data_IF_601014493639
#
_entry.id   IF_601014493639
#
_cell.length_a   1.000
_cell.length_b   1.000
_cell.length_c   1.000
_cell.angle_alpha   90.00
_cell.angle_beta   90.00
_cell.angle_gamma   90.00
#
_symmetry.space_group_name_H-M   'P 1'
#
loop_
_entity.id
_entity.type
_entity.pdbx_description
1 polymer ?
#
# COMPACT_ATOMS: atom_id res chain seq x y z
N UNK A 1 28.94 -23.41 74.79
CA UNK A 1 27.86 -24.54 74.14
C UNK A 1 27.44 -23.42 72.94
N UNK A 2 27.37 -23.69 71.68
CA UNK A 2 27.21 -22.72 70.84
C UNK A 2 25.35 -23.13 70.61
N UNK A 3 24.49 -22.79 69.89
CA UNK A 3 24.50 -22.23 68.32
C UNK A 3 23.70 -20.90 68.62
N UNK A 4 24.26 -20.21 67.36
CA UNK A 4 23.24 -18.53 66.84
C UNK A 4 21.93 -19.29 65.79
N UNK A 5 21.41 -18.38 66.03
CA UNK A 5 20.03 -18.23 65.15
C UNK A 5 19.89 -17.67 63.84
N UNK A 6 20.19 -17.98 62.72
CA UNK A 6 20.19 -17.60 61.54
C UNK A 6 18.64 -16.76 60.81
N UNK A 7 18.79 -16.15 60.61
CA UNK A 7 17.76 -15.20 59.90
C UNK A 7 17.04 -15.84 58.34
N UNK A 8 15.85 -15.75 58.40
CA UNK A 8 15.67 -15.61 56.94
C UNK A 8 14.27 -14.76 56.99
N UNK A 9 14.57 -13.98 55.95
CA UNK A 9 14.06 -12.79 55.16
C UNK A 9 13.22 -13.10 54.23
N UNK A 10 12.02 -13.29 54.32
CA UNK A 10 10.83 -13.84 53.06
C UNK A 10 11.08 -12.71 51.94
N UNK A 11 12.29 -12.84 50.78
CA UNK A 11 11.96 -11.69 49.43
C UNK A 11 10.85 -12.25 48.67
N UNK A 12 9.70 -11.48 48.68
CA UNK A 12 8.48 -11.65 47.46
C UNK A 12 8.90 -11.24 46.59
N UNK A 13 9.13 -12.09 45.71
CA UNK A 13 9.47 -11.55 44.21
C UNK A 13 8.09 -11.73 43.24
N UNK A 14 7.87 -10.60 42.62
CA UNK A 14 6.89 -10.27 41.94
C UNK A 14 7.03 -10.64 40.69
N UNK A 15 6.28 -11.28 39.93
CA UNK A 15 7.05 -11.88 38.49
C UNK A 15 5.67 -10.75 37.82
N UNK A 16 6.22 -10.03 36.80
CA UNK A 16 5.68 -8.95 35.96
C UNK A 16 5.41 -9.66 34.68
N UNK A 17 4.16 -10.27 34.12
CA UNK A 17 3.62 -11.05 32.98
C UNK A 17 3.51 -10.05 32.07
N UNK A 18 4.42 -9.40 31.11
CA UNK A 18 4.14 -8.86 30.06
C UNK A 18 3.99 -9.68 28.85
N UNK A 19 2.48 -9.80 29.34
CA UNK A 19 1.96 -10.64 27.32
C UNK A 19 2.02 -9.58 26.40
N UNK A 20 2.87 -9.96 25.93
CA UNK A 20 2.87 -9.14 24.66
C UNK A 20 1.56 -9.61 23.38
N UNK A 21 0.84 -8.98 23.39
CA UNK A 21 -0.46 -9.21 22.81
C UNK A 21 0.10 -8.78 21.07
N UNK A 22 0.25 -10.13 20.32
CA UNK A 22 0.96 -10.12 18.73
C UNK A 22 -0.51 -9.95 18.21
N UNK A 23 -0.44 -8.70 18.08
CA UNK A 23 -1.60 -8.23 17.04
C UNK A 23 -1.36 -9.15 15.77
N UNK A 24 -1.54 -10.08 15.22
CA UNK A 24 -1.51 -10.27 14.18
C UNK A 24 -2.71 -9.69 13.32
N UNK A 25 -1.62 -8.42 12.58
CA UNK A 25 -2.45 -7.86 11.44
C UNK A 25 -2.54 -8.43 10.13
N UNK A 26 -3.63 -9.12 10.22
CA UNK A 26 -4.24 -9.41 8.55
C UNK A 26 -3.92 -8.57 8.23
N UNK A 27 -3.08 -8.19 7.11
CA UNK A 27 -2.83 -7.12 6.23
C UNK A 27 -4.09 -7.87 4.96
N UNK A 28 -5.12 -7.10 5.37
CA UNK A 28 -6.10 -6.72 3.96
C UNK A 28 -5.84 -5.93 2.94
N UNK A 29 -5.70 -6.94 2.07
CA UNK A 29 -5.35 -6.56 0.53
C UNK A 29 -6.30 -5.73 0.33
N UNK A 30 -5.81 -4.07 0.37
CA UNK A 30 -6.89 -3.01 -0.05
C UNK A 30 -7.61 -3.45 -1.46
N UNK A 31 -7.18 -4.12 -2.23
CA UNK A 31 -8.02 -4.11 -3.75
C UNK A 31 -8.48 -5.59 -4.08
N UNK A 32 -8.79 -6.85 -2.84
CA UNK A 32 -9.42 -7.74 -3.36
C UNK A 32 -9.62 -7.99 -4.84
N UNK A 33 -8.83 -9.13 -5.45
CA UNK A 33 -9.25 -9.54 -6.87
C UNK A 33 -8.62 -8.51 -7.89
N UNK A 34 -8.51 -7.45 -7.22
CA UNK A 34 -8.07 -6.58 -8.45
C UNK A 34 -6.36 -6.30 -8.42
N UNK A 35 -5.94 -6.52 -7.37
CA UNK A 35 -4.10 -6.52 -6.66
C UNK A 35 -3.35 -7.48 -8.31
N UNK A 36 -3.10 -6.37 -8.80
CA UNK A 36 -2.18 -7.48 -9.66
C UNK A 36 -0.37 -8.13 -9.21
N UNK A 37 0.67 -8.34 -9.75
CA UNK A 37 2.23 -8.44 -9.68
C UNK A 37 2.81 -6.56 -9.63
N UNK A 38 1.86 -5.92 -10.33
CA UNK A 38 2.59 -4.91 -10.55
C UNK A 38 2.10 -3.59 -9.45
N UNK A 39 3.31 -2.93 -9.16
CA UNK A 39 2.81 -1.95 -8.48
C UNK A 39 3.54 -0.66 -9.20
N UNK A 40 3.86 0.96 -8.72
CA UNK A 40 4.49 1.52 -9.46
C UNK A 40 4.47 2.92 -8.47
N UNK A 41 5.45 3.74 -8.52
CA UNK A 41 5.78 4.90 -7.92
C UNK A 41 5.30 6.20 -8.91
N UNK A 42 4.66 6.89 -8.23
CA UNK A 42 4.18 8.37 -8.99
C UNK A 42 5.17 9.44 -9.08
N UNK A 43 5.52 9.71 -10.19
CA UNK A 43 6.52 10.27 -10.99
C UNK A 43 6.56 11.30 -11.36
N UNK A 44 6.16 12.69 -10.91
CA UNK A 44 5.71 14.11 -11.14
C UNK A 44 7.27 15.13 -11.93
N UNK A 45 7.37 15.63 -12.39
CA UNK A 45 8.21 16.97 -12.89
C UNK A 45 9.29 17.35 -11.31
N UNK A 46 8.51 17.27 -10.41
CA UNK A 46 8.68 18.41 -9.10
C UNK A 46 8.77 16.75 -8.54
N UNK A 47 9.81 17.32 -6.85
CA UNK A 47 9.18 16.27 -5.89
C UNK A 47 7.96 16.09 -5.29
N UNK A 48 7.55 17.61 -4.92
CA UNK A 48 5.77 17.44 -4.72
C UNK A 48 4.83 17.25 -5.38
N UNK A 49 5.00 17.34 -6.78
CA UNK A 49 4.43 17.89 -8.02
C UNK A 49 2.76 16.80 -7.51
N UNK A 50 2.02 17.38 -7.46
CA UNK A 50 0.51 16.54 -7.66
C UNK A 50 -0.31 15.84 -8.71
N UNK A 51 -0.29 14.77 -9.07
CA UNK A 51 -0.63 13.99 -9.93
C UNK A 51 -2.04 13.27 -9.97
N UNK A 52 -2.82 14.04 -10.85
CA UNK A 52 -4.46 13.35 -10.83
C UNK A 52 -4.56 12.20 -11.22
N UNK A 53 -5.49 11.86 -10.36
CA UNK A 53 -6.08 10.50 -10.91
C UNK A 53 -7.67 10.81 -11.44
N UNK A 54 -7.64 10.19 -12.65
CA UNK A 54 -9.23 10.70 -12.79
C UNK A 54 -9.92 9.22 -13.36
N UNK A 55 -11.11 10.03 -13.57
CA UNK A 55 -12.68 8.64 -13.36
C UNK A 55 -12.29 7.86 -14.93
N UNK A 56 -11.38 8.32 -16.09
CA UNK A 56 -11.39 7.65 -17.13
C UNK A 56 -9.94 7.81 -17.38
N UNK A 57 -9.37 7.51 -18.30
CA UNK A 57 -8.40 7.50 -19.48
C UNK A 57 -8.41 8.75 -20.13
N UNK A 58 -7.97 9.65 -19.54
CA UNK A 58 -7.69 10.81 -20.50
C UNK A 58 -7.76 12.06 -19.98
N UNK A 59 -7.56 13.23 -20.57
CA UNK A 59 -7.46 14.96 -19.78
C UNK A 59 -8.99 15.40 -19.79
N UNK A 60 -9.85 14.85 -20.57
CA UNK A 60 -11.16 15.37 -20.84
C UNK A 60 -12.05 14.83 -19.64
N UNK A 61 -11.48 13.71 -18.67
CA UNK A 61 -12.37 12.70 -17.48
C UNK A 61 -11.86 13.89 -16.04
N UNK A 62 -12.90 13.87 -15.62
CA UNK A 62 -13.14 14.74 -14.14
C UNK A 62 -11.76 13.68 -12.99
N UNK A 63 -11.44 14.81 -12.67
CA UNK A 63 -10.07 14.09 -11.30
C UNK A 63 -11.09 13.53 -9.73
N UNK A 64 -10.75 12.52 -10.02
CA UNK A 64 -11.17 11.61 -8.41
C UNK A 64 -10.52 12.34 -7.27
N UNK A 65 -9.03 12.15 -7.73
CA UNK A 65 -8.15 11.88 -6.04
C UNK A 65 -6.90 12.55 -6.90
N UNK A 66 -5.94 12.91 -6.44
CA UNK A 66 -4.75 12.98 -6.41
C UNK A 66 -3.19 11.99 -5.81
N UNK A 67 -2.10 12.08 -6.11
CA UNK A 67 -1.24 11.74 -5.39
C UNK A 67 0.05 12.52 -5.46
N UNK A 68 0.95 12.73 -4.60
CA UNK A 68 2.17 13.37 -4.63
C UNK A 68 3.67 12.55 -5.35
N UNK A 69 3.86 12.71 -5.97
CA UNK A 69 5.60 12.41 -6.46
C UNK A 69 5.78 11.43 -5.54
N UNK A 70 6.77 10.69 -5.65
CA UNK A 70 6.78 9.32 -4.63
C UNK A 70 5.94 8.64 -3.93
N UNK A 71 4.37 9.08 -3.62
CA UNK A 71 3.63 8.10 -4.01
C UNK A 71 3.79 6.31 -4.10
N UNK A 72 3.22 5.34 -3.60
CA UNK A 72 3.20 4.29 -3.84
C UNK A 72 1.66 3.67 -4.10
N UNK A 73 1.74 2.98 -5.86
CA UNK A 73 0.37 2.75 -5.78
C UNK A 73 0.36 1.33 -6.64
N UNK A 74 -0.40 0.66 -6.24
CA UNK A 74 -0.67 -0.85 -7.33
C UNK A 74 -1.38 -0.89 -8.68
N UNK A 75 -0.44 -0.64 -9.33
CA UNK A 75 -1.45 -0.86 -10.51
C UNK A 75 -2.78 -2.51 -10.81
N UNK A 76 -3.94 -1.89 -11.25
CA UNK A 76 -4.95 -2.71 -11.00
C UNK A 76 -4.95 -3.70 -12.19
N UNK A 77 -5.70 -4.88 -12.31
CA UNK A 77 -5.86 -6.09 -13.49
C UNK A 77 -7.38 -5.41 -13.93
N UNK A 78 -7.34 -5.85 -15.13
CA UNK A 78 -7.88 -5.46 -16.15
C UNK A 78 -9.66 -6.18 -15.60
N UNK A 79 -9.77 -7.53 -15.13
CA UNK A 79 -10.97 -7.95 -14.73
C UNK A 79 -10.42 -8.74 -13.32
N UNK A 80 -11.29 -8.46 -12.56
CA UNK A 80 -11.81 -8.46 -11.61
C UNK A 80 -11.41 -10.18 -10.63
N UNK A 81 -10.57 -10.78 -10.17
CA UNK A 81 -9.99 -12.66 -10.02
C UNK A 81 -9.97 -12.62 -11.87
N UNK A 82 -9.21 -12.06 -12.37
CA UNK A 82 -8.80 -12.33 -13.83
C UNK A 82 -7.51 -12.30 -13.44
N UNK A 83 -6.74 -12.50 -15.05
CA UNK A 83 -4.86 -12.77 -14.89
C UNK A 83 -4.37 -11.65 -14.44
N UNK A 84 -3.57 -11.58 -13.49
CA UNK A 84 -2.68 -10.88 -12.62
C UNK A 84 -1.88 -10.10 -13.08
N UNK A 85 -1.12 -10.85 -14.34
CA UNK A 85 -0.26 -9.92 -15.19
C UNK A 85 -1.14 -9.20 -16.06
N UNK A 86 -2.18 -9.12 -16.32
CA UNK A 86 -3.39 -8.45 -17.32
C UNK A 86 -3.65 -7.24 -16.55
N UNK A 87 -2.95 -6.06 -16.77
CA UNK A 87 -3.73 -4.84 -16.33
C UNK A 87 -4.55 -3.87 -16.84
N UNK A 88 -5.16 -3.20 -15.88
CA UNK A 88 -6.34 -2.62 -17.17
C UNK A 88 -5.52 -0.91 -17.63
N UNK A 89 -5.88 -1.06 -18.91
CA UNK A 89 -4.49 -0.05 -19.60
C UNK A 89 -5.61 0.16 -20.50
N UNK A 90 -5.66 1.79 -20.92
CA UNK A 90 -6.35 2.20 -22.18
C UNK A 90 -5.67 3.18 -23.07
N UNK A 91 -5.68 3.42 -24.25
CA UNK A 91 -5.05 4.56 -24.91
C UNK A 91 -5.90 5.88 -25.27
N UNK A 92 -5.51 6.85 -24.71
CA UNK A 92 -6.18 8.49 -24.75
C UNK A 92 -6.78 8.57 -26.37
N UNK A 93 -6.86 9.70 -27.05
CA UNK A 93 -6.88 10.34 -28.12
C UNK A 93 -5.34 10.92 -28.57
N UNK A 94 -4.98 10.98 -27.77
CA UNK A 94 -3.59 11.59 -27.44
C UNK A 94 -2.62 10.94 -28.01
N UNK A 95 -3.00 9.09 -27.69
CA UNK A 95 -2.02 8.28 -28.06
C UNK A 95 -1.01 8.09 -26.49
N UNK A 96 -1.47 8.70 -25.46
CA UNK A 96 -1.15 8.17 -24.24
C UNK A 96 -1.86 6.50 -23.29
N UNK A 97 -0.88 6.01 -23.06
CA UNK A 97 -0.95 5.27 -21.87
C UNK A 97 -1.54 5.21 -20.74
N UNK A 98 -3.21 4.59 -20.16
CA UNK A 98 -3.41 5.02 -19.01
C UNK A 98 -3.35 3.93 -18.30
N UNK A 99 -3.21 3.56 -16.75
CA UNK A 99 -3.17 2.88 -15.80
C UNK A 99 -4.11 2.93 -15.11
N UNK A 100 -4.77 1.63 -14.32
CA UNK A 100 -5.74 1.67 -13.38
C UNK A 100 -5.23 1.57 -12.43
N UNK A 101 -4.91 2.40 -11.41
CA UNK A 101 -4.25 2.38 -9.84
C UNK A 101 -5.23 2.43 -8.78
N UNK A 102 -4.85 2.04 -7.58
CA UNK A 102 -5.00 2.11 -6.12
C UNK A 102 -4.52 2.29 -5.37
N UNK A 103 -4.41 3.21 -4.17
CA UNK A 103 -3.89 3.98 -3.12
C UNK A 103 -3.94 2.91 -2.10
N UNK A 104 -2.81 2.43 -1.37
CA UNK A 104 -3.13 0.92 -0.73
C UNK A 104 -3.66 1.59 0.43
N UNK A 105 -3.16 3.57 0.92
CA UNK A 105 -3.59 3.63 1.94
C UNK A 105 -5.33 3.84 2.42
N UNK A 106 -5.48 4.87 0.82
CA UNK A 106 -7.24 5.24 1.24
C UNK A 106 -7.82 5.03 0.46
N UNK A 107 -7.66 4.11 -0.48
CA UNK A 107 -8.45 2.69 -1.29
C UNK A 107 -8.95 3.50 -2.63
N UNK A 108 -8.44 4.88 -2.96
CA UNK A 108 -8.96 5.50 -3.65
C UNK A 108 -8.56 4.93 -5.22
N UNK A 109 -9.11 4.95 -5.93
CA UNK A 109 -9.22 4.58 -7.45
C UNK A 109 -9.20 5.06 -8.69
N UNK A 110 -8.38 4.56 -10.01
CA UNK A 110 -8.52 5.90 -11.01
C UNK A 110 -8.17 5.74 -12.21
N UNK A 111 -7.62 6.26 -12.85
CA UNK A 111 -6.36 6.40 -14.01
C UNK A 111 -5.77 7.61 -14.01
N UNK A 112 -4.37 7.11 -14.27
CA UNK A 112 -3.17 7.76 -14.31
C UNK A 112 -2.46 7.59 -15.62
N UNK A 113 -1.62 8.77 -16.04
CA UNK A 113 -1.12 8.65 -17.25
C UNK A 113 0.25 7.67 -16.94
N UNK A 114 0.81 7.18 -18.10
CA UNK A 114 1.92 5.72 -18.07
C UNK A 114 3.07 7.01 -17.57
N UNK A 115 3.50 7.83 -18.02
CA UNK A 115 4.36 8.83 -18.31
C UNK A 115 4.89 9.13 -16.84
N UNK A 116 3.65 9.22 -16.09
CA UNK A 116 3.94 9.55 -14.98
C UNK A 116 3.88 8.73 -13.38
N UNK A 117 3.76 7.40 -14.12
CA UNK A 117 4.54 6.01 -13.29
C UNK A 117 5.69 5.45 -13.59
N UNK A 118 6.35 4.97 -12.37
CA UNK A 118 7.46 4.11 -12.61
C UNK A 118 7.50 2.55 -12.50
N UNK A 119 7.27 1.73 -13.13
CA UNK A 119 6.15 1.11 -12.91
C UNK A 119 7.44 -0.45 -11.82
N UNK A 120 7.27 -1.45 -11.76
CA UNK A 120 7.79 -2.50 -10.75
C UNK A 120 6.56 -3.84 -10.61
N UNK A 121 7.55 -4.79 -11.17
CA UNK A 121 6.63 -6.40 -11.34
C UNK A 121 7.15 -7.23 -11.37
N UNK A 122 6.66 -8.01 -10.28
CA UNK A 122 7.49 -9.02 -9.32
C UNK A 122 7.00 -10.36 -9.84
N UNK A 123 7.56 -11.08 -10.53
CA UNK A 123 7.18 -12.60 -11.07
C UNK A 123 7.36 -13.72 -10.34
#
# INVERSE_FOLDING_TARGET
MSIKNLIVAALATTTVVFSAATATQAQTNPFPGLDSYCEATLRGKQRDARINVREGAGLNYRVLHYGISGDRVMLLRETANGDPEKLAVRTDKQGYNWYRVGFPKTRATGWVRGDLLEPECFN
#
